data_IF_586456019854
#
_entry.id   IF_586456019854
#
_cell.length_a   1.000
_cell.length_b   1.000
_cell.length_c   1.000
_cell.angle_alpha   90.00
_cell.angle_beta   90.00
_cell.angle_gamma   90.00
#
_symmetry.space_group_name_H-M   'P 1'
#
loop_
_entity.id
_entity.type
_entity.pdbx_description
1 polymer ?
#
# COMPACT_ATOMS: atom_id res chain seq x y z
N UNK A 1 18.68 3.63 -13.38
CA UNK A 1 18.57 4.02 -12.09
C UNK A 1 17.59 2.77 -11.22
N UNK A 2 18.10 2.15 -10.23
CA UNK A 2 17.32 1.12 -9.30
C UNK A 2 15.94 1.77 -9.04
N UNK A 3 15.01 1.43 -8.82
CA UNK A 3 13.68 2.51 -7.75
C UNK A 3 13.82 1.57 -6.84
N UNK A 4 13.80 2.55 -5.24
CA UNK A 4 13.62 1.66 -4.31
C UNK A 4 11.83 1.71 -3.93
N UNK A 5 10.99 0.76 -3.80
CA UNK A 5 9.75 1.18 -3.20
C UNK A 5 9.19 0.53 -2.03
N UNK A 6 8.51 1.05 -1.31
CA UNK A 6 8.00 0.25 -0.02
C UNK A 6 6.79 0.29 0.19
N UNK A 7 5.89 -0.93 0.18
CA UNK A 7 4.63 -1.36 -0.26
C UNK A 7 4.17 -2.02 1.26
N UNK A 8 2.85 -1.45 1.69
CA UNK A 8 2.41 -1.86 2.62
C UNK A 8 0.66 -1.73 2.61
N UNK A 9 0.39 -2.64 3.16
CA UNK A 9 -0.99 -3.29 3.75
C UNK A 9 -1.39 -2.57 4.77
N UNK A 10 -2.37 -1.74 5.57
CA UNK A 10 -2.92 -1.34 6.20
C UNK A 10 -4.28 -1.80 6.45
N UNK A 11 -4.67 -2.25 7.46
CA UNK A 11 -6.24 -2.75 7.44
C UNK A 11 -6.94 -1.77 7.75
N UNK A 12 -8.15 -1.66 7.70
CA UNK A 12 -9.38 -0.82 8.39
C UNK A 12 -9.00 -0.01 9.97
N UNK A 13 -7.92 -0.86 10.76
CA UNK A 13 -8.06 -1.03 12.34
C UNK A 13 -6.69 -0.08 12.30
N UNK A 14 -5.56 0.35 11.40
CA UNK A 14 -4.34 1.35 11.34
C UNK A 14 -3.19 -0.20 11.87
N UNK A 15 -3.78 -1.35 11.74
CA UNK A 15 -2.59 -2.19 11.50
C UNK A 15 -1.91 -2.22 10.34
N UNK A 16 -0.73 -2.69 10.03
CA UNK A 16 -0.01 -2.68 9.32
C UNK A 16 -0.06 -4.49 9.21
N UNK A 17 -0.40 -4.82 8.17
CA UNK A 17 -0.71 -6.59 7.69
C UNK A 17 0.31 -7.19 6.73
N UNK A 18 0.68 -6.32 6.02
CA UNK A 18 2.02 -6.68 5.24
C UNK A 18 2.74 -5.79 5.13
N UNK A 19 4.23 -6.05 4.80
CA UNK A 19 5.09 -4.86 4.47
C UNK A 19 6.23 -5.63 3.55
N UNK A 20 6.70 -5.08 2.16
CA UNK A 20 7.73 -5.43 1.64
C UNK A 20 8.22 -4.11 0.89
N UNK A 21 9.59 -4.73 0.57
CA UNK A 21 10.22 -3.67 -0.29
C UNK A 21 10.46 -4.34 -1.78
N UNK A 22 10.11 -3.53 -2.76
CA UNK A 22 9.46 -3.20 -3.95
C UNK A 22 10.22 -2.76 -4.67
N UNK A 23 11.48 -3.36 -5.73
CA UNK A 23 12.88 -3.25 -6.37
C UNK A 23 14.14 -3.78 -6.93
N UNK A 24 15.01 -3.11 -7.49
CA UNK A 24 16.26 -3.89 -7.72
C UNK A 24 17.51 -2.91 -7.03
N UNK A 25 16.95 -2.15 -6.29
CA UNK A 25 17.58 -1.79 -5.30
C UNK A 25 18.11 -2.76 -3.99
N UNK A 26 19.60 -2.45 -3.32
CA UNK A 26 20.19 -3.76 -2.53
C UNK A 26 19.61 -2.92 -1.12
N UNK A 27 18.86 -3.73 -0.25
CA UNK A 27 18.44 -3.34 1.16
C UNK A 27 19.26 -2.79 1.72
N UNK A 28 19.04 -1.57 2.29
CA UNK A 28 19.53 -0.64 2.87
C UNK A 28 18.64 -0.68 4.37
N UNK A 29 19.23 -1.45 5.28
CA UNK A 29 18.24 -1.56 6.86
C UNK A 29 17.99 -0.19 7.27
N UNK A 30 18.65 0.16 7.08
CA UNK A 30 18.64 1.64 7.41
C UNK A 30 17.55 2.87 6.61
N UNK A 31 17.26 2.49 5.53
CA UNK A 31 15.78 2.99 5.45
C UNK A 31 14.82 2.52 5.61
N UNK A 32 14.76 1.53 5.94
CA UNK A 32 13.26 0.60 6.01
C UNK A 32 12.56 1.16 6.81
N UNK A 33 13.45 1.69 7.84
CA UNK A 33 12.35 2.70 9.66
C UNK A 33 11.82 3.93 8.97
N UNK A 34 12.72 4.59 8.07
CA UNK A 34 12.55 5.87 7.14
C UNK A 34 11.14 5.57 6.90
N UNK A 35 11.08 4.73 5.53
CA UNK A 35 10.09 4.61 4.83
C UNK A 35 8.81 4.11 5.66
N UNK A 36 8.74 3.33 6.69
CA UNK A 36 8.12 3.40 7.10
C UNK A 36 6.82 4.43 8.19
N UNK A 37 8.14 5.31 8.31
CA UNK A 37 7.54 6.57 9.44
C UNK A 37 6.46 7.90 8.10
N UNK A 38 7.18 7.64 6.89
CA UNK A 38 6.55 8.54 6.03
C UNK A 38 5.55 7.78 5.76
N UNK A 39 5.29 6.85 5.57
CA UNK A 39 4.26 5.78 5.22
C UNK A 39 3.14 6.06 6.22
N UNK A 40 3.57 6.12 7.67
CA UNK A 40 2.77 6.32 8.53
C UNK A 40 2.31 7.94 8.73
N UNK A 41 3.03 8.44 8.54
CA UNK A 41 2.81 10.11 8.72
C UNK A 41 1.63 10.24 7.74
N UNK A 42 1.66 9.24 6.40
CA UNK A 42 0.54 9.67 5.29
C UNK A 42 -0.78 9.22 5.63
N UNK A 43 -1.56 8.51 6.74
CA UNK A 43 -2.32 8.00 7.01
C UNK A 43 -3.41 8.82 7.10
N UNK A 44 -3.61 9.78 8.17
CA UNK A 44 -4.26 10.96 8.63
C UNK A 44 -5.07 11.26 7.31
N UNK A 45 -3.64 11.52 6.16
CA UNK A 45 -4.36 12.51 5.07
C UNK A 45 -4.96 11.45 4.24
N UNK A 46 -4.39 9.79 3.97
CA UNK A 46 -5.45 9.04 3.81
C UNK A 46 -7.14 8.88 4.01
N UNK A 47 -6.81 8.76 5.43
CA UNK A 47 -7.97 8.72 5.91
C UNK A 47 -9.17 9.86 5.77
N UNK A 48 -8.65 11.02 5.57
CA UNK A 48 -9.20 11.77 5.28
C UNK A 48 -9.67 11.97 3.97
N UNK A 49 -8.67 11.42 3.14
CA UNK A 49 -9.33 12.14 1.43
C UNK A 49 -10.10 10.51 1.11
N UNK A 50 -10.06 9.59 2.11
CA UNK A 50 -10.82 7.81 1.41
C UNK A 50 -12.62 8.28 2.31
N UNK A 51 -12.95 9.30 2.68
CA UNK A 51 -13.81 9.88 3.00
C UNK A 51 -14.58 11.07 2.34
N UNK A 52 -13.89 11.49 1.38
CA UNK A 52 -14.41 12.58 0.23
C UNK A 52 -14.22 12.08 -1.03
N UNK A 53 -14.33 10.96 -1.36
CA UNK A 53 -14.34 10.24 -2.61
C UNK A 53 -14.78 8.69 -2.47
N UNK A 54 -15.57 8.17 -3.82
CA UNK A 54 -15.67 6.89 -3.63
C UNK A 54 -14.40 5.85 -4.66
N UNK A 55 -13.57 6.69 -4.79
CA UNK A 55 -12.82 6.06 -6.11
C UNK A 55 -11.58 5.30 -5.45
N UNK A 56 -11.23 3.75 -5.68
CA UNK A 56 -10.51 3.08 -5.31
C UNK A 56 -8.62 3.57 -5.05
N UNK A 57 -8.56 4.41 -6.48
CA UNK A 57 -7.21 4.53 -6.38
C UNK A 57 -7.12 6.25 -6.24
N UNK A 58 -6.63 6.70 -5.26
CA UNK A 58 -6.49 7.90 -4.43
C UNK A 58 -4.98 8.70 -5.12
N UNK A 59 -4.39 7.80 -6.12
CA UNK A 59 -3.12 8.57 -6.42
C UNK A 59 -2.16 8.71 -5.69
N UNK A 60 -1.57 10.18 -5.75
CA UNK A 60 -0.54 10.73 -5.64
C UNK A 60 -1.21 11.52 -3.77
N UNK A 61 -1.29 11.19 -2.73
CA UNK A 61 -1.52 11.00 -1.45
C UNK A 61 -0.75 12.07 -0.57
N UNK A 62 0.54 12.18 -0.57
CA UNK A 62 1.54 12.91 0.02
C UNK A 62 3.08 12.68 -0.60
N UNK A 63 3.77 13.78 -0.16
CA UNK A 63 5.05 13.53 -0.59
C UNK A 63 6.21 13.70 0.37
N UNK A 64 7.32 13.17 -0.25
CA UNK A 64 8.70 13.58 1.30
C UNK A 64 9.72 13.47 -0.07
N UNK A 65 10.48 14.55 -0.02
CA UNK A 65 11.54 14.86 -0.72
C UNK A 65 10.72 14.61 -2.70
N UNK A 66 11.65 13.60 -2.76
CA UNK A 66 11.60 13.15 -4.66
C UNK A 66 10.48 11.63 -4.08
N UNK A 67 9.58 10.91 -3.17
CA UNK A 67 9.22 9.90 -3.09
C UNK A 67 8.07 10.75 -2.69
N UNK A 68 6.94 9.60 -3.47
CA UNK A 68 5.57 9.93 -3.52
C UNK A 68 5.27 8.63 -2.94
N UNK A 69 3.91 9.08 -1.93
CA UNK A 69 3.14 8.58 -1.81
C UNK A 69 1.45 8.18 -2.34
N UNK A 70 1.60 6.85 -2.98
CA UNK A 70 0.38 6.55 -3.80
C UNK A 70 -0.31 5.44 -2.74
N UNK A 71 -1.24 5.80 -3.19
CA UNK A 71 -2.57 4.70 -2.19
C UNK A 71 -3.65 4.75 -3.17
N UNK A 72 -4.28 3.22 -2.53
CA UNK A 72 -5.35 2.35 -2.57
C UNK A 72 -6.38 2.11 -2.10
N UNK A 73 -7.51 2.59 -1.91
CA UNK A 73 -8.00 2.37 -0.56
C UNK A 73 -9.69 1.07 -1.21
N UNK A 74 -9.45 -0.31 -0.07
CA UNK A 74 -10.12 -1.46 -0.45
C UNK A 74 -11.31 -0.89 -0.37
N UNK A 75 -12.56 -1.33 -0.94
CA UNK A 75 -13.99 -1.51 -0.47
C UNK A 75 -14.43 -1.54 1.28
N UNK A 76 -13.55 -2.44 1.43
CA UNK A 76 -13.18 -2.79 2.91
C UNK A 76 -12.26 -1.93 3.87
N UNK A 77 -12.10 -0.86 3.37
CA UNK A 77 -11.23 -0.42 4.28
C UNK A 77 -9.59 -0.56 4.38
N UNK A 78 -9.18 -1.49 3.79
CA UNK A 78 -7.83 -1.56 3.71
C UNK A 78 -7.39 -0.71 2.46
N UNK A 79 -6.24 -0.09 2.86
CA UNK A 79 -5.35 0.46 2.82
C UNK A 79 -4.09 0.06 2.13
N UNK A 80 -3.72 0.28 0.72
CA UNK A 80 -2.61 -0.16 -0.03
C UNK A 80 -1.90 1.06 0.00
N UNK A 81 -0.59 0.97 0.01
CA UNK A 81 0.38 2.68 0.53
C UNK A 81 1.20 2.03 -0.24
N UNK A 82 2.30 2.57 -1.16
CA UNK A 82 3.45 2.73 -1.71
C UNK A 82 4.00 4.09 -2.04
N UNK A 83 5.22 3.75 -1.04
CA UNK A 83 6.11 4.96 -1.11
C UNK A 83 6.59 4.76 -2.60
N UNK A 84 7.02 5.70 -3.36
CA UNK A 84 8.01 5.38 -4.46
C UNK A 84 8.54 6.48 -5.03
N UNK A 85 9.38 6.62 -5.93
CA UNK A 85 10.10 7.53 -6.96
C UNK A 85 9.30 7.99 -8.72
N UNK A 86 9.01 6.04 -8.71
CA UNK A 86 8.23 5.85 -9.82
C UNK A 86 7.03 7.46 -10.16
N UNK A 87 7.31 7.97 -11.89
CA UNK A 87 6.36 8.64 -12.23
C UNK A 87 5.33 8.10 -13.27
N UNK A 88 5.43 6.79 -13.39
CA UNK A 88 3.89 5.84 -13.72
C UNK A 88 3.21 6.02 -13.19
N UNK A 89 2.11 6.79 -13.16
CA UNK A 89 0.50 6.46 -12.65
C UNK A 89 -0.07 5.35 -12.70
N UNK A 90 -0.90 5.55 -14.60
CA UNK A 90 -0.96 4.08 -14.76
C UNK A 90 -0.30 2.71 -14.18
N UNK A 91 1.20 2.65 -14.29
CA UNK A 91 2.23 1.37 -13.91
C UNK A 91 1.69 1.22 -12.52
N UNK A 92 1.22 1.84 -11.67
CA UNK A 92 0.76 2.30 -9.87
C UNK A 92 -0.53 1.88 -9.90
N UNK A 93 -1.51 1.95 -10.73
CA UNK A 93 -2.43 2.04 -10.72
C UNK A 93 -3.06 0.38 -11.27
N UNK A 94 -1.91 0.19 -12.10
CA UNK A 94 -2.19 -1.12 -12.11
C UNK A 94 -1.51 -2.27 -11.51
N UNK A 95 -0.61 -1.83 -11.14
CA UNK A 95 -0.28 -2.49 -9.93
C UNK A 95 -0.81 -2.63 -8.45
N UNK A 96 -1.68 -1.93 -8.65
CA UNK A 96 -2.71 -1.76 -7.01
C UNK A 96 -3.71 -2.66 -7.30
N UNK A 97 -4.30 -3.01 -8.45
CA UNK A 97 -5.09 -3.78 -9.39
C UNK A 97 -5.16 -4.83 -9.04
N UNK A 98 -3.74 -5.64 -9.62
CA UNK A 98 -3.51 -7.14 -9.77
C UNK A 98 -2.74 -7.46 -7.95
N UNK A 99 -2.67 -6.37 -7.28
CA UNK A 99 -2.19 -6.44 -5.51
C UNK A 99 -3.65 -6.78 -4.86
N UNK A 100 -5.08 -6.17 -5.40
CA UNK A 100 -6.21 -6.03 -4.70
C UNK A 100 -7.05 -7.63 -5.24
N UNK A 101 -6.60 -7.99 -6.77
CA UNK A 101 -6.97 -9.42 -6.78
C UNK A 101 -6.43 -10.38 -6.41
N UNK A 102 -5.18 -10.25 -5.99
CA UNK A 102 -4.08 -11.40 -5.44
C UNK A 102 -4.77 -11.77 -3.74
N UNK A 103 -5.24 -10.21 -3.26
CA UNK A 103 -5.71 -9.71 -1.79
C UNK A 103 -7.31 -10.63 -1.27
N UNK A 104 -8.00 -10.57 -2.88
CA UNK A 104 -9.14 -10.77 -2.25
C UNK A 104 -8.57 -12.48 -2.56
N UNK A 105 -7.97 -13.19 -3.08
CA UNK A 105 -8.25 -14.55 -3.63
C UNK A 105 -7.08 -15.19 -2.30
N UNK A 106 -6.35 -14.83 -1.73
CA UNK A 106 -6.31 -14.87 -0.33
C UNK A 106 -6.80 -14.84 0.69
N UNK A 107 -7.68 -13.84 0.99
CA UNK A 107 -8.48 -13.96 1.88
C UNK A 107 -9.73 -14.63 2.03
N UNK A 108 -10.13 -14.85 0.73
CA UNK A 108 -11.56 -16.06 0.58
C UNK A 108 -10.45 -17.09 0.77
N UNK A 109 -9.16 -17.51 0.60
CA UNK A 109 -8.70 -18.99 0.48
C UNK A 109 -8.61 -19.13 2.55
N UNK A 110 -8.36 -17.59 2.99
CA UNK A 110 -7.79 -17.72 4.32
C UNK A 110 -9.58 -18.18 5.53
N UNK A 111 -10.41 -17.60 4.43
CA UNK A 111 -11.87 -17.63 5.27
C UNK A 111 -12.18 -18.77 5.44
N UNK A 112 -12.28 -19.69 4.15
CA UNK A 112 -12.52 -21.14 3.77
C UNK A 112 -11.76 -21.83 4.69
N UNK A 113 -9.96 -21.73 5.13
CA UNK A 113 -9.38 -22.59 6.04
C UNK A 113 -9.74 -23.00 6.99
N UNK A 114 -9.73 -21.51 7.94
CA UNK A 114 -10.47 -21.26 9.20
C UNK A 114 -12.08 -21.59 9.47
N UNK A 115 -12.82 -22.00 8.65
CA UNK A 115 -13.98 -22.96 8.63
C UNK A 115 -13.95 -24.06 8.40
N UNK A 116 -13.04 -24.85 7.68
CA UNK A 116 -12.12 -26.42 7.83
C UNK A 116 -11.99 -26.77 8.91
N UNK A 117 -11.37 -25.89 10.03
CA UNK A 117 -10.77 -25.91 11.19
C UNK A 117 -11.36 -26.49 12.81
N UNK A 118 -13.11 -26.87 12.43
CA UNK A 118 -14.33 -27.10 13.15
C UNK A 118 -14.84 -29.01 12.81
#
# INVERSE_FOLDING_TARGET
MASTACFVIVSKNDIPIYEAEVGSAPKKEDLSYHHQFILHAALDVVQDLAWTTNAMFLKSVDRFNDLVVSVYVTAGHTRFMLLHDSRSEDGIKSFFQEVHELYIKVRQLLLIYNQETF
#
